data_IF_956042073242
#
_entry.id   IF_956042073242
#
_cell.length_a   1.000
_cell.length_b   1.000
_cell.length_c   1.000
_cell.angle_alpha   90.00
_cell.angle_beta   90.00
_cell.angle_gamma   90.00
#
_symmetry.space_group_name_H-M   'P 1'
#
loop_
_entity.id
_entity.type
_entity.pdbx_description
1 polymer ?
#
# COMPACT_ATOMS: atom_id res chain seq x y z
N UNK A 1 -6.79 -14.48 13.77
CA UNK A 1 -6.41 -13.70 13.15
C UNK A 1 -4.79 -14.32 12.85
N UNK A 2 -4.26 -14.35 11.20
CA UNK A 2 -3.21 -14.89 10.65
C UNK A 2 -2.12 -13.63 10.33
N UNK A 3 -0.72 -13.80 10.79
CA UNK A 3 0.06 -13.08 11.03
C UNK A 3 0.57 -12.33 9.33
N UNK A 4 0.90 -11.26 9.01
CA UNK A 4 1.04 -10.56 7.45
C UNK A 4 2.84 -11.43 7.58
N UNK A 5 2.58 -12.66 6.46
CA UNK A 5 3.80 -13.71 6.90
C UNK A 5 5.33 -13.09 5.77
N UNK A 6 5.97 -13.84 5.94
CA UNK A 6 7.11 -13.45 5.36
C UNK A 6 7.08 -12.86 3.64
N UNK A 7 6.27 -14.05 3.12
CA UNK A 7 5.99 -13.75 1.52
C UNK A 7 5.28 -12.49 1.46
N UNK A 8 4.10 -12.37 2.05
CA UNK A 8 3.33 -10.74 2.04
C UNK A 8 4.34 -9.90 2.45
N UNK A 9 4.97 -9.50 3.62
CA UNK A 9 5.66 -8.93 4.12
C UNK A 9 6.55 -8.54 2.83
N UNK A 10 7.89 -9.10 2.05
CA UNK A 10 8.77 -9.24 0.70
C UNK A 10 7.58 -8.32 -0.62
N UNK A 11 6.70 -9.27 -1.02
CA UNK A 11 5.25 -8.48 -1.36
C UNK A 11 5.00 -7.23 -1.35
N UNK A 12 4.61 -6.51 -0.66
CA UNK A 12 4.72 -5.18 0.39
C UNK A 12 5.80 -4.51 -0.44
N UNK A 13 6.77 -5.39 0.48
CA UNK A 13 7.62 -3.99 0.68
C UNK A 13 9.10 -3.63 -1.00
N UNK A 14 8.36 -5.17 -1.66
CA UNK A 14 8.78 -5.26 -3.42
C UNK A 14 8.10 -4.01 -4.11
N UNK A 15 6.73 -4.41 -3.98
CA UNK A 15 5.36 -3.20 -4.91
C UNK A 15 5.38 -2.17 -4.22
N UNK A 16 6.26 -1.85 -2.87
CA UNK A 16 5.59 -0.42 -2.27
C UNK A 16 4.36 0.32 -2.25
N UNK A 17 3.75 0.53 -3.17
CA UNK A 17 2.72 1.52 -3.49
C UNK A 17 1.63 0.56 -2.62
N UNK A 18 0.79 1.88 -1.91
CA UNK A 18 -0.33 0.77 -1.28
C UNK A 18 -1.17 2.21 -1.77
N UNK A 19 -2.55 1.97 -1.98
CA UNK A 19 -3.69 2.36 -2.65
C UNK A 19 -4.84 2.42 -0.86
N UNK A 20 -4.53 3.63 -0.59
CA UNK A 20 -5.50 3.96 0.75
C UNK A 20 -6.66 4.79 1.04
N UNK A 21 -7.39 3.57 0.96
CA UNK A 21 -8.74 4.17 1.47
C UNK A 21 -9.12 4.56 2.84
N UNK A 22 -9.37 5.44 2.87
CA UNK A 22 -9.78 6.43 3.84
C UNK A 22 -12.03 6.67 3.58
N UNK A 23 -12.37 7.15 4.94
CA UNK A 23 -13.84 7.56 5.34
C UNK A 23 -13.51 9.52 5.49
N UNK A 24 -13.62 10.30 4.99
CA UNK A 24 -13.90 11.34 5.24
C UNK A 24 -14.92 12.01 6.34
N UNK A 25 -14.97 13.17 6.98
CA UNK A 25 -15.80 13.47 7.76
C UNK A 25 -17.44 13.87 7.44
N UNK A 26 -17.71 14.06 6.32
CA UNK A 26 -18.47 14.21 5.51
C UNK A 26 -19.21 12.87 5.19
N UNK A 27 -18.72 11.68 5.43
CA UNK A 27 -18.94 10.48 5.18
C UNK A 27 -18.66 9.89 3.81
N UNK A 28 -18.04 10.57 2.66
CA UNK A 28 -17.70 9.96 1.51
C UNK A 28 -16.36 9.19 1.09
N UNK A 29 -16.01 8.83 0.67
CA UNK A 29 -14.80 8.02 0.49
C UNK A 29 -13.77 8.73 -0.01
N UNK A 30 -12.70 8.51 0.33
CA UNK A 30 -11.18 9.43 -0.36
C UNK A 30 -10.07 8.07 -0.08
N UNK A 31 -9.54 8.17 -1.14
CA UNK A 31 -8.47 7.23 -2.13
C UNK A 31 -6.99 7.82 -2.59
N UNK A 32 -5.70 7.51 -1.41
CA UNK A 32 -4.43 7.95 -1.81
C UNK A 32 -3.48 7.40 -1.98
N UNK A 33 -2.72 7.53 -2.79
CA UNK A 33 -1.51 6.59 -2.79
C UNK A 33 -0.61 7.03 -2.16
N UNK A 34 -0.04 5.67 -1.66
CA UNK A 34 0.76 5.92 -0.47
C UNK A 34 2.34 5.04 -1.15
N UNK A 35 2.95 5.70 -2.00
CA UNK A 35 4.30 4.92 -1.97
C UNK A 35 5.12 4.61 -0.69
N UNK A 36 5.25 5.29 0.09
CA UNK A 36 6.06 4.59 1.52
C UNK A 36 5.27 3.42 1.89
N UNK A 37 4.50 3.07 1.62
CA UNK A 37 3.57 1.85 2.36
C UNK A 37 4.63 0.35 2.26
N UNK A 38 5.03 0.07 3.91
CA UNK A 38 5.83 -1.67 4.13
C UNK A 38 5.13 -1.68 5.17
N UNK A 39 5.60 -3.24 5.11
CA UNK A 39 5.07 -4.18 6.25
C UNK A 39 6.08 -4.28 7.33
N UNK A 40 5.42 -3.50 8.24
CA UNK A 40 6.89 -2.77 9.67
C UNK A 40 6.91 -4.41 10.61
N UNK A 41 5.52 -5.33 10.96
CA UNK A 41 5.81 -6.54 11.61
C UNK A 41 4.70 -6.98 11.27
N UNK A 42 4.39 -8.23 12.17
CA UNK A 42 3.67 -9.51 11.54
C UNK A 42 1.91 -8.91 11.78
N UNK A 43 1.58 -7.63 12.48
CA UNK A 43 0.72 -7.25 12.58
C UNK A 43 0.15 -6.05 11.50
N UNK A 44 1.40 -5.14 11.30
CA UNK A 44 1.39 -3.56 11.16
C UNK A 44 2.06 -3.23 9.56
N UNK A 45 1.23 -2.54 8.86
CA UNK A 45 1.39 -1.83 7.89
C UNK A 45 1.74 -0.42 8.37
N UNK A 46 2.44 0.45 7.70
CA UNK A 46 3.23 1.73 7.93
C UNK A 46 3.26 2.34 6.80
N UNK A 47 2.94 4.12 6.44
CA UNK A 47 3.05 4.48 5.74
C UNK A 47 3.69 6.25 6.21
N UNK A 48 4.47 6.72 5.39
CA UNK A 48 4.51 8.27 6.12
C UNK A 48 3.45 8.91 5.16
N UNK A 49 3.69 10.08 5.90
CA UNK A 49 2.70 11.45 5.34
C UNK A 49 3.83 12.83 5.11
N UNK A 50 4.00 12.11 3.56
CA UNK A 50 4.77 13.62 3.09
C UNK A 50 3.74 14.20 2.30
N UNK A 51 2.67 13.95 1.78
CA UNK A 51 1.57 14.88 1.26
C UNK A 51 0.36 13.93 1.25
N UNK A 52 0.00 13.84 2.68
CA UNK A 52 -1.40 12.86 2.94
C UNK A 52 -2.35 13.71 3.89
N UNK A 53 -2.66 15.18 3.94
CA UNK A 53 -3.24 15.58 4.66
C UNK A 53 -4.78 15.78 5.03
N UNK A 54 -4.76 15.47 3.57
CA UNK A 54 -6.44 14.74 3.37
C UNK A 54 -6.52 13.16 4.49
N UNK A 55 -6.01 12.08 4.08
CA UNK A 55 -5.39 11.14 4.65
C UNK A 55 -5.54 10.84 6.47
N UNK A 56 -4.52 12.11 6.62
CA UNK A 56 -4.28 11.93 8.36
C UNK A 56 -5.56 12.71 9.03
N UNK A 57 -6.31 13.64 8.03
CA UNK A 57 -7.29 14.80 8.09
C UNK A 57 -8.75 13.38 9.53
N UNK A 58 -8.74 12.57 7.96
CA UNK A 58 -9.55 11.30 7.94
C UNK A 58 -9.58 10.15 8.87
N UNK A 59 -8.10 10.00 8.91
CA UNK A 59 -8.15 8.79 10.18
C UNK A 59 -7.99 9.58 11.55
N UNK A 60 -7.73 11.07 11.85
CA UNK A 60 -8.07 11.28 13.21
C UNK A 60 -9.84 11.59 13.61
N UNK A 61 -10.73 11.29 12.15
CA UNK A 61 -12.05 11.48 12.56
C UNK A 61 -12.21 9.87 12.67
N UNK A 62 -11.64 8.92 11.79
CA UNK A 62 -12.52 7.64 11.62
C UNK A 62 -11.13 7.28 11.52
N UNK A 63 -10.61 6.23 12.45
CA UNK A 63 -9.62 5.44 12.26
C UNK A 63 -9.55 3.72 11.02
N UNK A 64 -11.07 3.99 10.45
CA UNK A 64 -11.42 2.54 9.53
C UNK A 64 -10.48 3.16 8.30
N UNK A 65 -9.86 2.00 8.04
CA UNK A 65 -8.87 2.01 6.71
C UNK A 65 -9.10 0.65 6.16
N UNK A 66 -9.05 0.89 4.80
CA UNK A 66 -8.18 -0.07 3.84
C UNK A 66 -7.33 -0.11 2.77
N UNK A 67 -6.24 -1.24 2.42
CA UNK A 67 -5.15 -0.98 1.86
C UNK A 67 -4.76 -2.30 0.81
N UNK A 68 -5.08 -1.39 -0.46
CA UNK A 68 -4.50 -2.64 -1.22
C UNK A 68 -3.31 -2.00 -2.10
N UNK A 69 -2.46 -3.69 -1.97
CA UNK A 69 -1.03 -3.31 -2.20
C UNK A 69 -1.19 -4.07 -3.76
N UNK A 70 -0.89 -4.42 -5.17
CA UNK A 70 -1.17 -4.79 -6.39
C UNK A 70 0.23 -4.21 -7.12
N UNK A 71 0.45 -5.60 -7.87
CA UNK A 71 1.65 -5.29 -8.42
C UNK A 71 1.06 -6.12 -9.70
N UNK A 72 0.65 -4.66 -10.50
CA UNK A 72 0.29 -4.50 -12.24
C UNK A 72 0.82 -5.23 -13.23
N UNK A 73 1.54 -5.99 -12.86
CA UNK A 73 2.06 -6.66 -14.13
C UNK A 73 1.37 -7.87 -13.96
N UNK A 74 1.95 -8.65 -12.58
CA UNK A 74 0.92 -9.84 -12.05
C UNK A 74 -0.39 -10.07 -12.22
N UNK A 75 -1.44 -9.02 -11.79
CA UNK A 75 -2.37 -8.66 -11.48
C UNK A 75 -2.70 -9.20 -10.28
N UNK A 76 -2.17 -9.12 -9.05
CA UNK A 76 -1.90 -10.05 -7.94
C UNK A 76 -1.36 -9.07 -6.64
N UNK A 77 -2.21 -9.40 -5.83
CA UNK A 77 -1.94 -8.36 -4.39
C UNK A 77 -2.41 -8.79 -2.95
N UNK A 78 -2.58 -8.20 -2.13
CA UNK A 78 -3.19 -8.28 -0.64
C UNK A 78 -4.19 -6.98 -0.78
N UNK A 79 -5.04 -6.96 -0.43
CA UNK A 79 -5.76 -6.31 0.68
C UNK A 79 -6.25 -6.61 2.32
N UNK A 80 -5.64 -5.35 2.73
CA UNK A 80 -5.44 -5.00 3.97
C UNK A 80 -6.38 -3.99 4.86
N UNK A 81 -7.48 -4.95 5.79
CA UNK A 81 -8.12 -4.27 6.51
C UNK A 81 -8.10 -3.79 7.81
N UNK A 82 -8.38 -2.64 8.20
CA UNK A 82 -7.28 -2.63 10.03
C UNK A 82 -7.95 -1.32 10.72
N UNK A 83 -7.52 -0.52 11.50
CA UNK A 83 -7.64 0.53 12.30
C UNK A 83 -6.47 1.13 12.18
N UNK A 84 -5.97 2.69 11.81
CA UNK A 84 -4.74 3.36 12.04
C UNK A 84 -4.85 4.24 13.28
N UNK A 85 -3.49 4.51 13.68
CA UNK A 85 -2.71 5.27 14.79
C UNK A 85 -1.83 6.47 13.70
N UNK A 86 -2.39 7.82 13.91
CA UNK A 86 -1.24 8.60 13.51
C UNK A 86 -0.50 9.26 14.23
N UNK A 87 0.45 8.83 13.98
CA UNK A 87 2.22 8.93 15.26
C UNK A 87 2.75 10.23 14.60
N UNK A 88 2.89 11.75 15.70
CA UNK A 88 3.59 12.91 15.29
C UNK A 88 4.87 12.72 15.65
N UNK A 89 4.83 12.41 17.10
CA UNK A 89 6.12 11.58 17.98
C UNK A 89 6.15 10.74 18.58
N UNK A 90 7.66 10.44 19.37
CA UNK A 90 7.51 9.11 19.99
C UNK A 90 8.51 8.29 19.12
N UNK A 91 9.08 7.28 20.23
CA UNK A 91 10.18 5.88 19.77
C UNK A 91 9.53 5.30 18.43
N UNK A 92 8.39 5.24 18.49
CA UNK A 92 7.78 4.27 17.12
C UNK A 92 8.35 4.87 15.88
N UNK A 93 7.59 6.51 16.02
CA UNK A 93 7.66 7.80 14.97
C UNK A 93 9.35 7.86 14.36
N UNK A 94 9.94 7.86 15.91
CA UNK A 94 11.36 7.92 14.92
C UNK A 94 12.13 6.97 14.58
N UNK A 95 11.71 5.95 14.75
CA UNK A 95 12.29 4.27 14.72
C UNK A 95 11.60 4.13 12.83
N UNK A 96 10.07 4.42 12.47
CA UNK A 96 10.00 4.17 11.30
C UNK A 96 10.40 5.46 10.49
N UNK A 97 10.77 6.71 10.98
CA UNK A 97 11.63 7.40 9.80
C UNK A 97 12.80 7.29 9.83
N UNK A 98 14.00 6.74 10.86
CA UNK A 98 15.17 6.28 10.67
C UNK A 98 14.93 4.95 9.31
N UNK A 99 14.02 4.01 9.63
CA UNK A 99 13.72 3.29 8.55
C UNK A 99 13.65 4.05 6.93
N UNK A 100 12.39 4.47 7.19
CA UNK A 100 12.90 5.78 5.73
C UNK A 100 14.32 6.62 5.26
N UNK A 101 14.87 6.75 6.29
CA UNK A 101 16.08 7.60 6.10
C UNK A 101 17.21 6.77 5.26
N UNK A 102 17.20 5.55 6.21
CA UNK A 102 17.90 4.56 5.52
C UNK A 102 17.91 3.92 4.43
N UNK A 103 16.31 3.64 4.01
CA UNK A 103 16.13 3.35 2.89
C UNK A 103 16.22 4.50 1.79
N UNK A 104 16.76 6.15 2.18
CA UNK A 104 17.50 7.41 0.82
C UNK A 104 15.95 8.31 0.94
N UNK A 105 15.01 7.94 1.89
CA UNK A 105 14.37 9.29 1.63
C UNK A 105 14.83 10.25 2.33
N UNK A 106 14.61 11.46 0.98
CA UNK A 106 14.74 12.55 1.63
C UNK A 106 13.54 13.63 2.20
N UNK A 107 12.58 12.88 2.02
CA UNK A 107 11.03 14.10 2.04
C UNK A 107 11.58 14.34 3.86
N UNK A 108 10.41 15.58 4.47
CA UNK A 108 10.04 16.09 5.40
C UNK A 108 8.70 15.57 5.35
N UNK A 109 8.93 14.52 6.40
CA UNK A 109 7.47 13.28 6.71
C UNK A 109 6.70 14.15 8.77
N UNK A 110 5.80 14.83 8.23
CA UNK A 110 5.10 15.12 9.00
C UNK A 110 4.20 14.43 10.19
N UNK A 111 3.93 13.16 9.60
CA UNK A 111 3.36 12.15 10.83
C UNK A 111 3.69 10.59 10.32
N UNK A 112 3.35 9.50 10.61
CA UNK A 112 3.96 8.40 10.63
C UNK A 112 1.97 7.81 10.53
N UNK A 113 1.97 7.08 9.78
CA UNK A 113 0.68 6.04 10.32
C UNK A 113 1.00 4.58 10.31
N UNK A 114 0.38 4.00 11.15
CA UNK A 114 0.55 2.87 11.88
C UNK A 114 -0.87 2.43 11.44
N UNK A 115 -0.48 1.06 10.72
CA UNK A 115 -2.21 0.30 10.42
C UNK A 115 -2.10 -1.04 11.04
N UNK A 116 -2.90 -1.50 12.48
CA UNK A 116 -2.88 -3.02 13.25
C UNK A 116 -4.01 -3.55 12.04
N UNK A 117 -4.06 -4.48 11.13
CA UNK A 117 -4.11 -5.61 10.45
C UNK A 117 -5.66 -6.28 11.31
N UNK A 118 -6.28 -6.08 11.38
CA UNK A 118 -7.60 -7.02 11.34
C UNK A 118 -7.86 -8.06 10.30
N UNK A 119 -8.12 -7.82 9.26
CA UNK A 119 -8.02 -8.75 7.92
C UNK A 119 -7.05 -8.36 6.73
N UNK A 120 -6.32 -9.50 5.96
CA UNK A 120 -5.99 -9.98 5.61
C UNK A 120 -6.58 -11.20 3.99
N UNK A 121 -6.21 -10.37 3.11
CA UNK A 121 -6.81 -11.24 1.61
C UNK A 121 -6.20 -11.06 0.47
N UNK A 122 -5.52 -12.48 -0.18
CA UNK A 122 -5.03 -12.28 -1.45
C UNK A 122 -6.03 -11.87 -2.36
N UNK A 123 -5.94 -10.99 -3.28
CA UNK A 123 -6.59 -10.60 -4.23
C UNK A 123 -5.62 -10.99 -5.71
N UNK A 124 -6.51 -11.91 -6.88
CA UNK A 124 -5.96 -12.17 -8.22
C UNK A 124 -7.12 -11.33 -9.09
N UNK A 125 -6.53 -11.13 -10.64
CA UNK A 125 -7.48 -10.83 -11.49
C UNK A 125 -8.21 -12.48 -12.19
N UNK A 126 -9.82 -12.29 -12.87
CA UNK A 126 -10.09 -12.99 -13.21
C UNK A 126 -9.57 -14.01 -14.50
N UNK A 127 -8.18 -12.59 -15.04
CA UNK A 127 -7.99 -13.57 -15.87
C UNK A 127 -7.23 -14.93 -15.78
N UNK A 128 -7.08 -15.24 -14.12
CA UNK A 128 -6.14 -16.45 -13.93
C UNK A 128 -7.62 -17.65 -13.86
N UNK A 129 -8.89 -17.00 -13.86
CA UNK A 129 -10.44 -18.19 -14.41
C UNK A 129 -9.92 -18.67 -15.39
N UNK A 130 -9.28 -18.12 -16.62
CA UNK A 130 -9.01 -18.83 -17.56
C UNK A 130 -7.36 -19.66 -17.60
N UNK A 131 -7.37 -20.35 -16.98
CA UNK A 131 -6.19 -20.70 -16.59
C UNK A 131 -4.72 -19.92 -16.83
N UNK A 132 -4.59 -18.97 -17.05
CA UNK A 132 -3.88 -17.70 -17.54
C UNK A 132 -2.42 -18.11 -16.45
N UNK A 133 -1.32 -18.50 -16.97
CA UNK A 133 0.25 -18.47 -16.20
C UNK A 133 0.12 -17.00 -15.77
N UNK A 134 1.35 -16.71 -14.88
CA UNK A 134 1.48 -15.70 -14.81
C UNK A 134 2.03 -14.88 -15.70
N UNK A 135 3.30 -15.72 -16.48
CA UNK A 135 3.56 -15.29 -17.10
C UNK A 135 3.14 -14.32 -18.21
N UNK A 136 1.83 -15.37 -18.79
CA UNK A 136 1.28 -14.88 -19.85
C UNK A 136 0.12 -13.66 -19.65
N UNK A 137 -0.01 -13.31 -18.26
CA UNK A 137 -0.74 -11.97 -17.47
C UNK A 137 -0.02 -11.10 -17.84
N UNK A 138 1.40 -10.99 -17.16
CA UNK A 138 2.39 -10.04 -17.48
C UNK A 138 2.90 -9.55 -19.10
N UNK A 139 3.17 -10.49 -20.30
CA UNK A 139 3.67 -10.52 -21.06
C UNK A 139 2.53 -9.49 -21.56
N UNK A 140 1.13 -9.86 -21.89
CA UNK A 140 -0.01 -9.23 -22.63
C UNK A 140 0.52 -7.64 -21.85
N UNK A 141 0.37 -7.22 -20.89
CA UNK A 141 0.31 -6.28 -19.98
C UNK A 141 2.12 -5.03 -20.69
N UNK A 142 3.14 -6.06 -21.39
CA UNK A 142 4.42 -5.55 -21.78
C UNK A 142 4.02 -5.03 -22.84
N UNK A 143 3.79 -6.10 -23.62
CA UNK A 143 3.10 -6.14 -25.68
C UNK A 143 2.10 -4.76 -25.46
N UNK A 144 1.60 -4.52 -24.34
CA UNK A 144 0.21 -3.77 -24.72
C UNK A 144 1.29 -2.13 -24.64
N UNK A 145 2.09 -1.63 -23.60
CA UNK A 145 2.81 -0.81 -23.54
C UNK A 145 4.31 -0.68 -24.76
N UNK A 146 4.66 -1.85 -24.95
CA UNK A 146 5.59 -1.70 -26.02
C UNK A 146 4.60 -0.75 -27.63
N UNK A 147 3.71 -1.91 -27.78
CA UNK A 147 2.52 -1.51 -28.84
C UNK A 147 2.42 -0.29 -28.71
N UNK A 148 1.39 0.76 -27.66
CA UNK A 148 1.28 2.13 -27.79
C UNK A 148 2.58 2.89 -27.69
N UNK A 149 4.05 2.53 -27.45
CA UNK A 149 5.10 3.49 -27.89
C UNK A 149 5.58 3.37 -28.92
N UNK A 150 5.55 2.48 -29.68
CA UNK A 150 5.67 1.82 -30.97
C UNK A 150 4.48 3.13 -32.09
N UNK A 151 3.70 2.88 -31.66
CA UNK A 151 2.51 3.79 -32.07
C UNK A 151 3.08 5.51 -32.26
N UNK A 152 4.01 5.94 -30.94
CA UNK A 152 4.40 7.39 -30.80
C UNK A 152 5.25 7.77 -32.30
N UNK A 153 6.04 7.15 -33.08
CA UNK A 153 7.11 7.68 -33.98
C UNK A 153 6.25 8.04 -34.45
#
# INVERSE_FOLDING_TARGET
MGPITSEVKDFVNRVKLGFVATVSPDGTPNLSPKGTTIAWDDHQLVFADIHSPGTVRNLRSNPSIEINVVDIFTRKGFRFKGIAIVHSDGEFFDAVIAHYRSAGSLHEIQHIVSVRVDQLIEIWSPAYDKNLTEREVKNRWIEYWDNMNSTRK
#
